data_IF_721395718727
#
_entry.id   IF_721395718727
#
_cell.length_a   1.000
_cell.length_b   1.000
_cell.length_c   1.000
_cell.angle_alpha   90.00
_cell.angle_beta   90.00
_cell.angle_gamma   90.00
#
_symmetry.space_group_name_H-M   'P 1'
#
loop_
_entity.id
_entity.type
_entity.pdbx_description
1 polymer ?
#
# COMPACT_ATOMS: atom_id res chain seq x y z
N UNK A 1 -19.28 58.42 2.63
CA UNK A 1 -19.70 57.21 2.00
C UNK A 1 -18.67 56.53 0.90
N UNK A 2 -17.69 55.92 1.29
CA UNK A 2 -17.12 54.74 0.66
C UNK A 2 -18.07 53.82 0.76
N UNK A 3 -18.53 53.41 -0.11
CA UNK A 3 -18.96 51.61 -0.54
C UNK A 3 -17.71 51.24 -1.18
N UNK A 4 -17.57 49.59 0.07
CA UNK A 4 -16.31 49.04 -0.74
C UNK A 4 -17.34 48.25 -1.57
N UNK A 5 -17.40 48.65 -2.54
CA UNK A 5 -17.35 47.91 -4.74
C UNK A 5 -16.09 46.84 -4.22
N UNK A 6 -16.96 46.03 -3.13
CA UNK A 6 -15.97 44.56 -3.50
C UNK A 6 -16.39 43.88 -4.96
N UNK A 7 -15.66 44.52 -5.63
CA UNK A 7 -15.81 44.47 -7.15
C UNK A 7 -16.05 43.16 -7.83
N UNK A 8 -16.85 42.52 -8.43
CA UNK A 8 -17.33 41.70 -9.19
C UNK A 8 -15.97 40.57 -9.75
N UNK A 9 -15.04 41.53 -9.73
CA UNK A 9 -13.93 40.84 -10.01
C UNK A 9 -13.15 39.73 -8.84
N UNK A 10 -13.56 40.71 -7.44
CA UNK A 10 -12.89 39.68 -6.24
C UNK A 10 -13.64 38.85 -6.20
N UNK A 11 -14.64 38.67 -6.69
CA UNK A 11 -15.76 37.66 -6.16
C UNK A 11 -15.26 36.41 -7.19
N UNK A 12 -15.07 36.94 -8.27
CA UNK A 12 -14.53 36.26 -9.74
C UNK A 12 -13.16 35.47 -9.65
N UNK A 13 -12.06 36.08 -9.00
CA UNK A 13 -10.98 35.20 -8.20
C UNK A 13 -10.76 35.03 -7.42
N UNK A 14 -11.93 34.83 -6.28
CA UNK A 14 -12.21 34.17 -5.37
C UNK A 14 -12.58 32.53 -5.58
N UNK A 15 -13.59 32.96 -6.64
CA UNK A 15 -14.07 31.41 -7.00
C UNK A 15 -13.42 30.33 -7.75
N UNK A 16 -12.81 31.29 -8.53
CA UNK A 16 -12.07 30.71 -9.31
C UNK A 16 -10.64 29.95 -8.61
N UNK A 17 -9.64 30.69 -7.92
CA UNK A 17 -8.79 30.18 -6.81
C UNK A 17 -9.43 29.58 -5.84
N UNK A 18 -10.86 29.44 -5.62
CA UNK A 18 -11.34 28.23 -4.64
C UNK A 18 -11.46 27.03 -5.57
N UNK A 19 -12.65 27.13 -6.73
CA UNK A 19 -12.37 26.05 -7.65
C UNK A 19 -10.73 25.12 -7.75
N UNK A 20 -9.85 25.78 -8.34
CA UNK A 20 -8.92 25.65 -8.67
C UNK A 20 -8.16 25.26 -7.59
N UNK A 21 -8.01 25.24 -6.28
CA UNK A 21 -7.77 24.32 -5.11
C UNK A 21 -8.53 23.47 -5.06
N UNK A 22 -9.98 23.11 -5.07
CA UNK A 22 -10.76 22.16 -5.19
C UNK A 22 -9.73 20.71 -6.15
N UNK A 23 -9.96 22.04 -7.43
CA UNK A 23 -9.65 20.58 -8.50
C UNK A 23 -8.20 20.13 -8.09
N UNK A 24 -7.13 21.12 -8.09
CA UNK A 24 -5.56 20.39 -7.26
C UNK A 24 -5.77 19.38 -6.38
N UNK A 25 -6.86 19.18 -5.08
CA UNK A 25 -7.33 18.56 -3.96
C UNK A 25 -7.19 17.25 -4.99
N UNK A 26 -8.44 17.41 -5.53
CA UNK A 26 -9.21 15.68 -6.22
C UNK A 26 -7.89 15.13 -7.01
N UNK A 27 -7.29 16.35 -8.14
CA UNK A 27 -6.12 15.23 -8.64
C UNK A 27 -5.18 14.71 -7.89
N UNK A 28 -4.75 15.49 -6.57
CA UNK A 28 -3.70 15.07 -6.14
C UNK A 28 -4.30 13.50 -5.07
N UNK A 29 -5.64 13.64 -4.61
CA UNK A 29 -6.02 12.36 -4.21
C UNK A 29 -6.40 11.13 -5.11
N UNK A 30 -6.59 11.35 -6.57
CA UNK A 30 -6.51 10.72 -7.32
C UNK A 30 -4.92 9.65 -8.03
N UNK A 31 -3.67 10.95 -7.64
CA UNK A 31 -2.53 10.53 -7.88
C UNK A 31 -1.88 10.06 -7.11
N UNK A 32 -2.42 9.94 -5.74
CA UNK A 32 -2.12 8.91 -4.64
C UNK A 32 -2.89 7.65 -4.63
N UNK A 33 -3.48 7.61 -5.04
CA UNK A 33 -4.97 6.43 -5.15
C UNK A 33 -3.80 5.26 -6.24
N UNK A 34 -3.89 5.85 -7.14
CA UNK A 34 -2.96 5.66 -8.27
C UNK A 34 -1.19 5.02 -8.12
N UNK A 35 -0.57 5.45 -7.37
CA UNK A 35 0.57 5.56 -6.50
C UNK A 35 0.87 4.62 -5.39
N UNK A 36 -1.00 4.23 -4.88
CA UNK A 36 -0.71 3.16 -3.94
C UNK A 36 -1.32 2.00 -4.37
N UNK A 37 -1.84 2.03 -5.55
CA UNK A 37 -1.96 0.75 -6.26
C UNK A 37 -1.33 0.20 -6.64
N UNK A 38 0.00 0.78 -7.65
CA UNK A 38 1.04 0.88 -8.36
C UNK A 38 2.48 0.47 -7.07
N UNK A 39 2.36 0.83 -5.65
CA UNK A 39 2.56 -0.08 -4.99
C UNK A 39 2.43 -1.29 -4.36
N UNK A 40 1.16 -1.30 -3.93
CA UNK A 40 0.90 -2.69 -3.69
C UNK A 40 0.49 -3.77 -4.51
N UNK A 41 1.21 -3.56 -5.66
CA UNK A 41 0.89 -4.54 -6.96
C UNK A 41 2.56 -5.21 -6.68
N UNK A 42 3.52 -4.67 -5.73
CA UNK A 42 4.73 -4.72 -5.36
C UNK A 42 5.00 -5.72 -4.16
N UNK A 43 3.91 -5.72 -3.06
CA UNK A 43 4.15 -6.41 -2.13
C UNK A 43 3.58 -7.60 -2.21
N UNK A 44 4.46 -8.37 -2.05
CA UNK A 44 5.03 -10.00 -2.21
C UNK A 44 5.52 -10.79 -0.45
N UNK A 45 4.85 -11.11 -0.36
CA UNK A 45 4.94 -12.17 0.87
C UNK A 45 5.98 -13.54 0.49
N UNK A 46 6.85 -13.56 1.12
CA UNK A 46 7.90 -14.28 0.94
C UNK A 46 7.78 -15.66 2.19
N UNK A 47 7.41 -16.70 1.76
CA UNK A 47 7.31 -17.93 2.71
C UNK A 47 8.20 -18.79 2.17
N UNK A 48 9.53 -19.45 3.06
CA UNK A 48 10.91 -19.57 2.97
C UNK A 48 10.47 -21.34 3.32
N UNK A 49 10.54 -22.01 2.51
CA UNK A 49 10.02 -23.50 3.01
C UNK A 49 11.67 -24.47 2.88
N UNK A 50 12.10 -25.17 4.15
CA UNK A 50 12.98 -25.81 4.25
C UNK A 50 13.69 -26.95 3.10
N UNK A 51 14.74 -27.15 2.37
CA UNK A 51 15.14 -27.39 1.34
C UNK A 51 14.55 -28.92 1.48
N UNK A 52 14.63 -29.65 2.47
CA UNK A 52 13.97 -31.33 2.91
C UNK A 52 12.69 -31.46 2.98
N UNK A 53 11.68 -30.34 2.81
CA UNK A 53 10.36 -30.54 3.07
C UNK A 53 9.57 -31.69 1.70
N UNK A 54 8.95 -32.68 2.40
CA UNK A 54 8.39 -33.60 1.63
C UNK A 54 7.58 -33.06 0.71
N UNK A 55 6.93 -34.23 0.10
CA UNK A 55 5.74 -33.40 -0.86
C UNK A 55 4.71 -32.79 -0.16
N UNK A 56 4.36 -34.24 0.79
CA UNK A 56 3.19 -33.84 1.60
C UNK A 56 2.94 -32.54 2.83
N UNK A 57 3.87 -31.93 3.10
CA UNK A 57 4.19 -30.69 3.93
C UNK A 57 4.21 -30.06 2.61
N UNK A 58 4.81 -29.69 1.34
CA UNK A 58 4.57 -28.91 0.57
C UNK A 58 2.82 -28.33 0.14
N UNK A 59 2.34 -30.15 0.07
CA UNK A 59 0.85 -29.61 -0.61
C UNK A 59 -0.04 -29.15 1.05
N UNK A 60 0.25 -29.34 2.02
CA UNK A 60 -0.39 -28.88 3.58
C UNK A 60 0.03 -27.31 3.54
N UNK A 61 0.94 -26.48 3.03
CA UNK A 61 1.46 -25.17 3.06
C UNK A 61 0.22 -24.59 1.66
N UNK A 62 0.39 -25.80 0.93
CA UNK A 62 -0.16 -24.99 -0.68
C UNK A 62 -2.01 -25.00 0.03
N UNK A 63 -3.01 -25.70 -0.23
CA UNK A 63 -3.49 -26.15 1.08
C UNK A 63 -3.92 -24.98 2.08
N UNK A 64 -3.38 -24.90 3.10
CA UNK A 64 -3.20 -23.57 4.08
C UNK A 64 -3.39 -22.25 2.72
N UNK A 65 -2.77 -22.35 1.61
CA UNK A 65 -3.19 -20.78 1.05
C UNK A 65 -4.12 -20.84 0.31
N UNK A 66 -4.35 -22.01 -0.24
CA UNK A 66 -5.85 -21.80 -1.07
C UNK A 66 -7.21 -22.07 0.39
N UNK A 67 -7.14 -22.21 1.15
CA UNK A 67 -7.95 -22.21 2.02
C UNK A 67 -8.33 -20.46 2.70
N UNK A 68 -7.27 -19.60 1.79
CA UNK A 68 -7.49 -18.58 2.19
C UNK A 68 -7.64 -17.17 1.15
N UNK A 69 -8.77 -17.29 0.51
CA UNK A 69 -8.81 -16.74 -0.68
C UNK A 69 -9.87 -15.24 -0.59
N UNK A 70 -9.97 -14.92 0.72
CA UNK A 70 -9.65 -13.29 0.73
C UNK A 70 -8.97 -12.65 1.40
N UNK A 71 -7.82 -13.11 1.50
CA UNK A 71 -6.68 -12.89 1.73
C UNK A 71 -5.44 -12.65 1.09
N UNK A 72 -5.45 -13.76 0.26
CA UNK A 72 -4.27 -14.07 -0.62
C UNK A 72 -5.17 -13.89 -2.04
N UNK A 73 -4.70 -12.94 -3.20
CA UNK A 73 -4.96 -13.06 -5.21
C UNK A 73 -4.44 -14.08 -5.29
N UNK A 74 -3.48 -14.27 -5.16
CA UNK A 74 -2.53 -15.71 -5.84
C UNK A 74 -1.35 -15.56 -4.72
N UNK A 75 -0.79 -16.52 -5.45
CA UNK A 75 0.70 -17.69 -4.93
C UNK A 75 1.04 -18.20 -6.41
N UNK A 76 2.50 -18.16 -5.73
CA UNK A 76 3.24 -19.21 -6.71
C UNK A 76 4.46 -19.79 -6.20
N UNK A 77 4.81 -21.51 -6.45
CA UNK A 77 6.00 -21.78 -6.22
C UNK A 77 7.48 -21.84 -6.67
N UNK A 78 7.89 -21.00 -6.10
CA UNK A 78 9.61 -21.27 -6.43
C UNK A 78 10.73 -22.33 -6.23
N UNK A 79 10.80 -23.50 -7.03
CA UNK A 79 11.04 -24.65 -6.95
C UNK A 79 12.92 -24.37 -6.79
N UNK A 80 13.43 -25.35 -6.50
CA UNK A 80 15.31 -25.43 -5.97
C UNK A 80 15.96 -24.30 -7.54
N UNK A 81 15.75 -24.65 -8.67
CA UNK A 81 16.38 -24.54 -9.83
C UNK A 81 15.88 -22.60 -9.47
N UNK A 82 14.76 -22.71 -9.43
CA UNK A 82 14.20 -21.12 -9.24
C UNK A 82 14.88 -20.37 -8.25
N UNK A 83 14.80 -20.33 -7.21
CA UNK A 83 15.25 -19.84 -5.76
C UNK A 83 16.94 -19.86 -6.14
N UNK A 84 17.64 -20.77 -6.79
CA UNK A 84 18.94 -20.90 -7.09
C UNK A 84 19.73 -19.67 -7.85
N UNK A 85 18.35 -19.70 -9.00
CA UNK A 85 18.77 -18.74 -10.39
C UNK A 85 18.15 -17.21 -9.32
N UNK A 86 17.31 -17.02 -8.44
CA UNK A 86 17.10 -15.77 -7.82
C UNK A 86 18.22 -15.49 -6.70
N UNK A 87 18.63 -16.71 -6.22
CA UNK A 87 20.01 -16.04 -5.45
C UNK A 87 21.11 -15.83 -6.47
N UNK A 88 21.36 -15.96 -7.55
CA UNK A 88 22.60 -15.58 -8.10
C UNK A 88 22.64 -14.45 -8.54
N UNK A 89 20.79 -13.82 -9.20
CA UNK A 89 20.88 -12.45 -9.45
C UNK A 89 20.68 -11.55 -8.26
N UNK A 90 19.91 -11.90 -7.25
CA UNK A 90 20.75 -10.75 -5.66
C UNK A 90 21.83 -10.73 -5.42
N UNK A 91 22.55 -12.34 -5.45
CA UNK A 91 24.12 -12.24 -4.62
C UNK A 91 25.13 -12.08 -5.94
N UNK A 92 24.42 -11.17 -6.75
CA UNK A 92 26.13 -11.12 -8.36
C UNK A 92 27.01 -10.67 -7.68
N UNK A 93 27.10 -9.43 -6.46
CA UNK A 93 27.79 -8.95 -6.35
C UNK A 93 28.62 -9.50 -5.28
N UNK A 94 28.17 -10.53 -4.68
CA UNK A 94 28.44 -11.32 -3.22
C UNK A 94 29.17 -13.19 -4.05
N UNK A 95 30.23 -13.33 -4.78
CA UNK A 95 30.91 -14.62 -4.97
C UNK A 95 31.03 -15.78 -4.00
N UNK A 96 31.07 -15.21 -2.51
CA UNK A 96 31.71 -15.87 -1.44
C UNK A 96 30.31 -16.71 -0.67
N UNK A 97 29.00 -15.61 -0.82
CA UNK A 97 27.96 -16.21 -0.19
C UNK A 97 26.97 -17.19 -1.39
N UNK A 98 27.09 -16.83 -2.84
CA UNK A 98 27.18 -17.32 -3.41
C UNK A 98 27.26 -18.93 -3.74
N UNK A 99 28.66 -19.30 -3.61
CA UNK A 99 29.35 -20.50 -3.40
C UNK A 99 29.19 -21.66 -2.55
N UNK A 100 28.18 -20.50 -1.19
CA UNK A 100 27.87 -21.63 -0.38
C UNK A 100 26.72 -22.05 -0.37
N UNK A 101 25.95 -21.53 -1.53
CA UNK A 101 24.24 -22.01 -2.00
C UNK A 101 24.40 -23.51 -2.53
N UNK A 102 23.52 -24.48 -2.08
CA UNK A 102 23.50 -25.65 -3.63
C UNK A 102 22.56 -25.73 -3.27
N UNK A 103 22.00 -26.84 -4.78
CA UNK A 103 20.55 -27.27 -4.19
C UNK A 103 19.89 -27.97 -3.10
N UNK A 104 21.18 -28.41 -2.52
CA UNK A 104 20.91 -29.24 -0.86
C UNK A 104 20.14 -28.37 0.07
N UNK A 105 20.94 -27.19 -0.26
CA UNK A 105 20.63 -26.45 1.40
C UNK A 105 20.14 -25.06 0.80
N UNK A 106 19.46 -24.95 -0.30
CA UNK A 106 18.63 -23.56 -0.85
C UNK A 106 17.17 -23.89 0.01
N UNK A 107 17.00 -22.77 -0.01
CA UNK A 107 15.04 -22.97 0.69
C UNK A 107 14.38 -22.91 -0.61
N UNK A 108 13.21 -23.61 -0.63
CA UNK A 108 12.15 -23.23 -1.57
C UNK A 108 11.01 -22.45 -0.87
N UNK A 109 10.65 -21.13 -2.10
CA UNK A 109 9.96 -20.14 -1.63
C UNK A 109 8.46 -20.46 -2.03
N UNK A 110 7.57 -19.93 -1.70
CA UNK A 110 6.07 -19.58 -2.00
C UNK A 110 6.05 -18.02 -2.19
N UNK A 111 5.60 -17.08 -3.08
CA UNK A 111 5.36 -15.97 -3.77
C UNK A 111 4.44 -15.42 -3.38
N UNK A 112 3.32 -15.03 -2.33
CA UNK A 112 2.18 -14.86 -1.52
C UNK A 112 1.38 -13.47 -2.11
N UNK A 113 0.91 -13.29 -3.12
CA UNK A 113 0.19 -11.83 -3.60
C UNK A 113 -0.64 -11.94 -2.35
N UNK A 114 -1.03 -10.65 -1.65
CA UNK A 114 -2.17 -10.53 -0.30
C UNK A 114 -2.64 -9.57 -1.20
N UNK A 115 -4.19 -10.27 -0.95
CA UNK A 115 -5.47 -8.91 -1.94
C UNK A 115 -5.55 -7.88 -1.51
N UNK A 116 -5.38 -7.01 -0.21
CA UNK A 116 -4.89 -5.96 0.26
C UNK A 116 -3.43 -5.78 1.27
N UNK A 117 -2.80 -5.37 0.39
CA UNK A 117 -1.58 -5.26 1.27
C UNK A 117 -1.12 -3.70 1.86
N UNK A 118 -2.18 -3.02 1.91
CA UNK A 118 -2.67 -1.82 2.95
C UNK A 118 -2.85 -2.36 4.56
N UNK A 119 -3.40 -3.52 4.58
CA UNK A 119 -4.06 -3.60 5.56
C UNK A 119 -3.21 -4.22 6.57
N UNK A 120 -2.26 -3.97 7.17
CA UNK A 120 -0.68 -3.83 7.89
C UNK A 120 -1.12 -4.93 8.81
N UNK A 121 -2.28 -5.16 9.43
CA UNK A 121 -2.73 -5.62 10.97
C UNK A 121 -3.30 -7.37 10.36
N UNK A 122 -4.16 -7.55 8.65
CA UNK A 122 -4.50 -8.53 8.27
C UNK A 122 -3.08 -9.00 7.70
N UNK A 123 -2.15 -8.45 7.07
CA UNK A 123 -1.26 -9.14 6.68
C UNK A 123 -0.14 -9.63 7.96
N UNK A 124 -0.53 -9.13 8.78
CA UNK A 124 0.52 -9.79 10.25
C UNK A 124 -0.24 -11.39 10.78
N UNK A 125 -1.43 -11.00 10.77
CA UNK A 125 -2.21 -12.41 10.78
C UNK A 125 -1.81 -13.52 10.10
N UNK A 126 -2.21 -13.23 8.95
CA UNK A 126 -1.52 -14.03 7.77
C UNK A 126 -0.09 -14.47 7.78
N UNK A 127 0.66 -13.65 7.93
CA UNK A 127 1.70 -14.13 8.24
C UNK A 127 2.13 -15.00 9.64
N UNK A 128 1.34 -15.28 10.71
CA UNK A 128 1.42 -15.59 11.85
C UNK A 128 0.61 -16.80 11.99
N UNK A 129 0.11 -17.13 11.13
CA UNK A 129 -1.12 -18.30 10.78
C UNK A 129 0.05 -19.21 9.43
N UNK A 130 0.58 -18.85 8.72
CA UNK A 130 1.46 -19.04 7.91
C UNK A 130 2.91 -19.51 8.88
N UNK A 131 2.99 -19.63 9.35
CA UNK A 131 4.51 -19.13 10.29
C UNK A 131 4.20 -20.80 10.91
N UNK A 132 3.02 -21.09 11.53
CA UNK A 132 3.00 -22.15 12.52
C UNK A 132 2.54 -23.69 11.26
N UNK A 133 3.13 -23.51 10.06
CA UNK A 133 2.85 -24.98 9.31
C UNK A 133 4.18 -24.88 9.15
N UNK A 134 4.03 -26.44 9.18
CA UNK A 134 5.23 -27.80 8.92
C UNK A 134 6.72 -26.79 7.97
N UNK A 135 7.68 -27.32 8.36
CA UNK A 135 8.65 -26.98 7.62
C UNK A 135 8.96 -25.43 6.50
N UNK A 136 8.17 -24.29 7.38
CA UNK A 136 8.11 -23.34 7.08
C UNK A 136 9.49 -22.92 7.69
N UNK A 137 10.69 -22.43 7.50
CA UNK A 137 11.90 -22.02 7.60
C UNK A 137 11.45 -20.06 8.27
N UNK A 138 10.97 -19.32 7.65
CA UNK A 138 11.15 -18.02 7.85
C UNK A 138 9.46 -17.44 7.06
N UNK A 139 9.50 -16.26 7.58
CA UNK A 139 8.34 -15.32 6.16
C UNK A 139 9.07 -13.86 6.29
N UNK A 140 8.84 -13.48 4.77
CA UNK A 140 9.57 -12.36 4.67
C UNK A 140 8.54 -11.63 4.09
N UNK A 141 8.54 -10.41 4.62
CA UNK A 141 7.43 -9.17 4.57
C UNK A 141 8.04 -8.32 4.22
N UNK A 142 7.94 -6.97 3.19
CA UNK A 142 8.41 -5.81 3.66
C UNK A 142 7.55 -4.79 4.65
N UNK A 143 8.01 -5.89 5.82
CA UNK A 143 7.63 -4.66 7.09
C UNK A 143 7.69 -3.09 6.84
N UNK A 144 8.93 -2.86 6.24
CA UNK A 144 9.35 -1.42 6.27
C UNK A 144 8.58 -0.54 5.09
N UNK A 145 8.12 -1.24 4.33
CA UNK A 145 7.66 -0.62 3.44
C UNK A 145 6.11 0.02 3.77
N UNK A 146 5.52 -1.30 4.12
CA UNK A 146 4.05 -1.37 4.81
C UNK A 146 3.99 -0.60 6.17
N UNK A 147 4.97 -0.05 7.31
CA UNK A 147 4.49 0.88 8.20
C UNK A 147 4.89 2.40 7.37
N UNK A 148 5.34 2.40 6.31
CA UNK A 148 5.82 3.93 5.18
C UNK A 148 4.18 4.41 4.53
N UNK A 149 3.91 2.94 3.86
CA UNK A 149 2.78 3.29 2.94
C UNK A 149 1.28 3.52 4.16
N UNK A 150 1.37 2.57 5.64
CA UNK A 150 -0.17 3.02 6.17
C UNK A 150 -0.20 3.75 7.20
N UNK A 151 1.51 4.84 7.35
CA UNK A 151 1.38 5.96 8.01
C UNK A 151 0.81 6.95 6.94
N UNK A 152 1.33 7.33 5.63
CA UNK A 152 1.28 7.85 4.55
C UNK A 152 -0.70 7.88 4.35
N UNK A 153 -1.15 6.74 3.96
CA UNK A 153 -2.26 6.58 3.92
C UNK A 153 -3.46 7.70 5.20
N UNK A 154 -3.01 7.31 6.34
CA UNK A 154 -3.05 7.59 7.33
C UNK A 154 -3.32 9.48 7.86
N UNK A 155 -1.85 9.82 7.12
CA UNK A 155 -1.89 11.40 7.09
C UNK A 155 -2.54 11.72 5.70
N UNK A 156 -2.88 11.13 5.05
CA UNK A 156 -3.42 11.51 3.26
C UNK A 156 -4.94 11.78 4.20
N UNK A 157 -5.59 10.80 4.77
CA UNK A 157 -6.85 10.93 5.10
C UNK A 157 -6.57 12.54 6.37
N UNK A 158 -5.83 12.34 7.33
CA UNK A 158 -6.43 12.81 7.86
C UNK A 158 -6.03 14.09 7.38
N UNK A 159 -5.24 15.07 6.60
CA UNK A 159 -5.17 16.22 5.50
C UNK A 159 -6.56 16.29 4.99
N UNK A 160 -6.90 15.23 3.93
CA UNK A 160 -8.42 15.34 3.11
C UNK A 160 -9.62 16.08 4.15
N UNK A 161 -9.46 15.03 5.67
CA UNK A 161 -10.73 15.72 6.60
C UNK A 161 -10.38 16.57 6.73
N UNK A 162 -8.93 17.78 7.08
CA UNK A 162 -8.89 18.81 7.79
C UNK A 162 -9.31 20.06 6.20
N UNK A 163 -8.93 19.52 5.20
CA UNK A 163 -8.92 20.55 4.23
C UNK A 163 -10.34 20.20 3.72
N UNK A 164 -11.88 19.23 3.97
CA UNK A 164 -12.78 19.46 3.65
C UNK A 164 -13.30 20.32 4.78
N UNK A 165 -12.70 20.82 6.04
CA UNK A 165 -13.69 20.96 7.24
C UNK A 165 -13.64 22.65 6.98
N UNK A 166 -12.12 22.87 6.38
CA UNK A 166 -11.90 24.34 6.28
C UNK A 166 -12.65 24.73 4.79
N UNK A 167 -12.70 23.52 4.04
CA UNK A 167 -13.65 24.71 2.53
C UNK A 167 -15.19 24.90 3.07
N UNK A 168 -16.01 23.74 4.19
CA UNK A 168 -17.26 23.73 4.02
C UNK A 168 -17.04 24.78 4.75
N UNK A 169 -16.22 25.48 5.83
CA UNK A 169 -16.24 26.67 6.92
C UNK A 169 -16.16 28.06 6.10
N UNK A 170 -15.20 28.06 5.08
CA UNK A 170 -15.31 28.75 3.92
C UNK A 170 -16.28 29.28 2.87
N UNK A 171 -17.09 28.03 2.39
CA UNK A 171 -18.34 28.41 1.59
C UNK A 171 -19.33 28.65 3.10
N UNK A 172 -20.16 28.29 4.02
CA UNK A 172 -20.80 29.22 5.09
C UNK A 172 -20.14 30.56 5.45
N UNK A 173 -18.93 30.80 5.45
CA UNK A 173 -18.81 32.65 5.50
C UNK A 173 -19.03 33.32 4.24
N UNK A 174 -18.58 32.73 2.80
CA UNK A 174 -18.99 33.30 1.73
C UNK A 174 -20.53 33.56 1.66
N UNK A 175 -20.83 32.70 1.84
CA UNK A 175 -22.65 32.76 2.11
C UNK A 175 -23.29 33.67 3.11
N UNK A 176 -22.51 33.66 4.17
CA UNK A 176 -23.20 34.76 5.52
C UNK A 176 -22.70 35.96 4.38
N UNK A 177 -21.48 36.45 4.28
CA UNK A 177 -21.20 37.30 3.35
C UNK A 177 -21.96 37.97 2.80
N UNK A 178 -22.48 37.03 1.56
CA UNK A 178 -23.46 37.03 -0.22
C UNK A 178 -24.88 37.76 0.80
N UNK A 179 -25.67 37.02 1.85
CA UNK A 179 -26.38 37.14 2.00
C UNK A 179 -26.50 38.90 3.18
N UNK A 180 -25.63 38.81 4.04
CA UNK A 180 -25.36 40.08 4.67
C UNK A 180 -25.41 41.30 3.54
N UNK A 181 -24.12 41.40 2.59
CA UNK A 181 -23.95 42.27 1.84
C UNK A 181 -25.73 42.55 0.19
N UNK A 182 -26.27 41.55 0.37
CA UNK A 182 -27.72 41.56 0.05
C UNK A 182 -28.56 42.10 0.47
N UNK A 183 -28.53 42.22 1.83
CA UNK A 183 -29.79 43.03 3.06
C UNK A 183 -30.16 44.15 3.17
N UNK A 184 -27.98 44.75 2.73
CA UNK A 184 -27.90 46.01 2.65
C UNK A 184 -27.67 46.76 1.92
#
# INVERSE_FOLDING_TARGET
NVRPKMSRETAIITSAVSLLIFGLTLLMQRGFDNLLVAWEGDVEMIVYVNAGATEAQRATIQEALDSLPQQIESWSYCDTECSLAEAQRLLAGDPSTLNLLTAENIPTQYKVVPTDATDVDTLRQLRESLRGLPNVQTIVLADEQLDVISKLKGFVGLYTVILSITLLFAAILLIWNTIRTAMY
#
